data_IF_273228477185
#
_entry.id   IF_273228477185
#
_cell.length_a   1.000
_cell.length_b   1.000
_cell.length_c   1.000
_cell.angle_alpha   90.00
_cell.angle_beta   90.00
_cell.angle_gamma   90.00
#
_symmetry.space_group_name_H-M   'P 1'
#
loop_
_entity.id
_entity.type
_entity.pdbx_description
1 polymer ?
#
# COMPACT_ATOMS: atom_id res chain seq x y z
N UNK A 1 -9.53 -5.00 -25.48
CA UNK A 1 -8.75 -4.19 -24.39
C UNK A 1 -9.08 -2.96 -25.33
N UNK A 2 -8.99 -2.14 -26.36
CA UNK A 2 -9.28 -1.09 -27.05
C UNK A 2 -10.89 -0.62 -26.69
N UNK A 3 -11.76 -2.19 -26.73
CA UNK A 3 -13.59 -1.34 -26.29
C UNK A 3 -13.88 -0.85 -25.64
N UNK A 4 -13.31 -1.19 -23.99
CA UNK A 4 -13.67 -0.86 -22.83
C UNK A 4 -13.89 0.75 -21.91
N UNK A 5 -13.18 1.45 -22.81
CA UNK A 5 -12.59 2.53 -22.37
C UNK A 5 -12.98 3.88 -23.00
N UNK A 6 -14.15 4.78 -22.38
CA UNK A 6 -13.82 5.86 -23.02
C UNK A 6 -13.25 7.03 -22.14
N UNK A 7 -12.09 7.57 -22.73
CA UNK A 7 -11.33 8.40 -22.09
C UNK A 7 -10.26 8.99 -22.45
N UNK A 8 -9.66 10.13 -22.58
CA UNK A 8 -8.75 10.83 -23.24
C UNK A 8 -7.30 10.28 -22.49
N UNK A 9 -6.82 8.74 -22.94
CA UNK A 9 -5.39 8.42 -22.63
C UNK A 9 -4.91 7.71 -23.83
N UNK A 10 -3.82 7.57 -23.93
CA UNK A 10 -2.98 6.76 -24.37
C UNK A 10 -2.38 5.41 -23.97
N UNK A 11 -2.72 4.46 -24.99
CA UNK A 11 -2.42 2.96 -24.46
C UNK A 11 -1.17 2.80 -25.31
N UNK A 12 0.14 2.28 -24.76
CA UNK A 12 1.18 1.85 -25.65
C UNK A 12 1.66 0.32 -24.85
N UNK A 13 1.27 -0.51 -25.63
CA UNK A 13 2.33 -1.77 -25.83
C UNK A 13 3.88 -1.88 -26.45
N UNK A 14 4.37 -2.46 -25.00
CA UNK A 14 5.97 -2.78 -25.16
C UNK A 14 6.44 -4.08 -24.90
N UNK A 15 6.59 -4.66 -25.92
CA UNK A 15 7.03 -6.05 -25.57
C UNK A 15 8.65 -5.98 -25.12
N UNK A 16 8.46 -6.56 -23.74
CA UNK A 16 9.90 -6.25 -23.19
C UNK A 16 10.83 -8.08 -22.74
N UNK A 17 11.48 -8.17 -22.72
CA UNK A 17 12.60 -9.24 -22.75
C UNK A 17 13.41 -9.06 -21.85
N UNK A 18 12.94 -9.43 -20.41
CA UNK A 18 13.96 -9.95 -19.44
C UNK A 18 13.95 -11.00 -18.43
N UNK A 19 14.42 -11.41 -17.58
CA UNK A 19 14.81 -12.81 -16.55
C UNK A 19 13.72 -12.43 -15.72
N UNK A 20 12.84 -11.70 -15.00
CA UNK A 20 12.51 -11.40 -14.31
C UNK A 20 11.39 -10.23 -14.22
N UNK A 21 10.58 -10.42 -14.00
CA UNK A 21 9.40 -9.32 -14.49
C UNK A 21 9.48 -7.72 -13.52
N UNK A 22 9.93 -8.19 -11.74
CA UNK A 22 10.93 -7.15 -11.12
C UNK A 22 11.66 -6.20 -11.75
N UNK A 23 12.79 -7.18 -12.80
CA UNK A 23 13.81 -6.64 -13.03
C UNK A 23 13.26 -5.60 -14.10
N UNK A 24 12.46 -5.92 -15.23
CA UNK A 24 11.60 -5.20 -16.20
C UNK A 24 11.36 -4.25 -15.81
N UNK A 25 10.27 -4.10 -14.76
CA UNK A 25 9.54 -3.28 -14.29
C UNK A 25 10.41 -2.40 -14.16
N UNK A 26 11.70 -2.47 -13.03
CA UNK A 26 12.61 -1.78 -12.09
C UNK A 26 13.96 -1.18 -13.49
N UNK A 27 14.17 -1.41 -14.45
CA UNK A 27 15.16 -1.08 -15.92
C UNK A 27 13.46 0.20 -16.84
N UNK A 28 12.37 -0.68 -16.59
CA UNK A 28 11.63 0.57 -17.05
C UNK A 28 11.05 1.66 -16.82
N UNK A 29 10.85 1.74 -15.81
CA UNK A 29 10.74 2.54 -14.69
C UNK A 29 12.00 3.75 -14.27
N UNK A 30 13.06 3.12 -14.33
CA UNK A 30 14.47 4.04 -13.81
C UNK A 30 14.80 4.88 -15.56
N UNK A 31 14.48 4.53 -16.48
CA UNK A 31 14.27 5.14 -17.93
C UNK A 31 13.04 6.05 -18.01
N UNK A 32 12.11 5.86 -17.76
CA UNK A 32 11.00 6.54 -17.76
C UNK A 32 10.23 7.15 -17.19
N UNK A 33 9.44 8.06 -17.05
CA UNK A 33 9.04 8.95 -16.08
C UNK A 33 8.03 8.02 -15.79
N UNK A 34 7.59 7.62 -14.61
CA UNK A 34 6.58 6.85 -14.33
C UNK A 34 6.13 7.36 -12.69
N UNK A 35 4.67 7.33 -12.30
CA UNK A 35 4.21 7.56 -11.43
C UNK A 35 4.40 6.72 -10.65
N UNK A 36 3.67 5.66 -11.00
CA UNK A 36 2.88 4.30 -10.48
C UNK A 36 2.93 3.30 -11.47
N UNK A 37 3.50 1.96 -10.83
CA UNK A 37 3.09 0.76 -10.98
C UNK A 37 1.58 0.15 -10.82
N UNK A 38 1.01 -0.41 -12.09
CA UNK A 38 -0.55 -0.85 -11.52
C UNK A 38 -0.23 -2.67 -11.81
N UNK A 39 -0.50 -3.40 -11.07
CA UNK A 39 -0.62 -4.90 -11.51
C UNK A 39 -1.32 -5.67 -10.30
N UNK A 40 -1.44 -7.10 -11.06
CA UNK A 40 -2.20 -7.98 -10.66
C UNK A 40 -1.66 -8.39 -8.74
N UNK A 41 -2.70 -8.61 -8.10
CA UNK A 41 -2.01 -8.89 -6.39
C UNK A 41 -1.63 -10.54 -6.84
N UNK A 42 -2.40 -11.44 -7.89
CA UNK A 42 -2.01 -12.47 -8.20
C UNK A 42 -1.72 -12.83 -9.49
N UNK A 43 -0.78 -14.00 -9.68
CA UNK A 43 -0.61 -14.79 -11.18
C UNK A 43 -1.20 -15.31 -11.60
N UNK A 44 -1.56 -15.68 -12.35
CA UNK A 44 -2.65 -16.60 -13.06
C UNK A 44 -2.66 -18.13 -12.66
N UNK A 45 -1.57 -18.73 -11.96
CA UNK A 45 -1.50 -19.66 -11.15
C UNK A 45 -2.09 -19.69 -9.62
N UNK A 46 -2.40 -19.04 -9.20
CA UNK A 46 -2.94 -18.91 -7.45
C UNK A 46 -4.66 -18.97 -7.58
N UNK A 47 -5.34 -19.95 -8.45
CA UNK A 47 -6.79 -19.53 -8.03
C UNK A 47 -7.43 -19.69 -6.88
N UNK A 48 -6.49 -20.52 -5.88
CA UNK A 48 -7.49 -21.43 -4.86
C UNK A 48 -6.55 -20.50 -3.21
N UNK A 49 -6.52 -19.41 -3.46
CA UNK A 49 -5.69 -18.97 -1.85
C UNK A 49 -5.18 -17.23 -2.31
N UNK A 50 -6.21 -16.59 -1.27
CA UNK A 50 -5.87 -14.84 -1.53
C UNK A 50 -4.39 -14.68 -0.81
N UNK A 51 -2.94 -15.37 -1.58
CA UNK A 51 -2.15 -14.60 -1.46
C UNK A 51 -1.24 -13.53 -2.14
N UNK A 52 -0.62 -12.84 -1.76
CA UNK A 52 0.35 -12.30 -2.64
C UNK A 52 1.47 -12.86 -3.77
N UNK A 53 1.22 -12.67 -4.96
CA UNK A 53 2.35 -13.33 -5.85
C UNK A 53 3.79 -13.49 -5.61
N UNK A 54 4.58 -14.24 -5.61
CA UNK A 54 5.81 -13.90 -5.66
C UNK A 54 6.66 -12.82 -6.65
N UNK A 55 6.13 -12.84 -7.80
CA UNK A 55 6.61 -11.51 -8.71
C UNK A 55 6.15 -10.45 -8.13
N UNK A 56 4.87 -9.98 -7.65
CA UNK A 56 4.14 -8.58 -6.86
C UNK A 56 4.98 -8.44 -5.59
N UNK A 57 5.27 -9.41 -4.71
CA UNK A 57 6.25 -9.15 -4.04
C UNK A 57 7.56 -8.58 -4.13
N UNK A 58 8.00 -9.04 -5.28
CA UNK A 58 9.63 -8.83 -5.53
C UNK A 58 9.40 -7.02 -6.56
N UNK A 59 7.82 -7.26 -7.19
CA UNK A 59 7.77 -5.89 -7.83
C UNK A 59 8.01 -4.87 -6.70
N UNK A 60 6.99 -4.76 -5.67
CA UNK A 60 7.34 -3.54 -4.41
C UNK A 60 8.33 -3.70 -4.28
N UNK A 61 9.23 -4.66 -3.39
CA UNK A 61 10.03 -4.40 -3.16
C UNK A 61 11.05 -3.67 -4.36
N UNK A 62 11.55 -3.74 -5.14
CA UNK A 62 11.98 -3.81 -5.92
C UNK A 62 12.15 -1.88 -7.04
N UNK A 63 10.32 -1.99 -6.97
CA UNK A 63 10.01 -0.43 -7.45
C UNK A 63 10.36 0.28 -6.73
N UNK A 64 11.23 1.46 -7.46
CA UNK A 64 11.67 2.83 -6.76
C UNK A 64 10.17 3.73 -6.79
N UNK A 65 9.21 3.58 -7.73
CA UNK A 65 7.58 4.23 -7.79
C UNK A 65 6.82 3.47 -7.28
N UNK A 66 5.60 4.46 -6.37
CA UNK A 66 4.27 3.59 -5.95
C UNK A 66 4.20 2.46 -6.90
N UNK A 67 3.51 1.33 -6.19
CA UNK A 67 2.68 -0.41 -7.03
C UNK A 67 1.96 -0.48 -6.18
N UNK A 68 1.12 -0.02 -7.09
CA UNK A 68 -0.72 -0.72 -6.89
C UNK A 68 -1.06 -2.30 -7.32
N UNK A 69 -1.31 -2.92 -6.26
CA UNK A 69 -1.45 -3.78 -6.69
C UNK A 69 -3.18 -4.29 -6.51
N UNK A 70 -4.03 -4.98 -7.19
CA UNK A 70 -4.92 -5.23 -6.99
C UNK A 70 -5.54 -6.71 -7.32
N UNK A 71 -6.29 -7.20 -6.27
CA UNK A 71 -7.16 -8.30 -6.66
C UNK A 71 -7.56 -8.53 -7.06
N UNK A 72 -7.61 -10.10 -8.21
CA UNK A 72 -8.48 -10.35 -8.95
C UNK A 72 -9.88 -10.33 -8.99
N UNK A 73 -10.74 -10.28 -7.63
CA UNK A 73 -12.06 -9.88 -7.49
C UNK A 73 -12.37 -8.53 -7.07
N UNK A 74 -11.14 -7.63 -7.00
CA UNK A 74 -11.61 -6.27 -7.18
C UNK A 74 -12.90 -5.83 -8.07
N UNK A 75 -13.66 -4.80 -7.96
CA UNK A 75 -14.39 -3.74 -8.74
C UNK A 75 -13.62 -2.24 -8.44
N UNK A 76 -13.61 -1.99 -9.74
CA UNK A 76 -13.16 -0.44 -9.37
C UNK A 76 -14.74 0.23 -8.73
N UNK A 77 -14.64 1.16 -7.56
CA UNK A 77 -15.06 1.59 -6.83
C UNK A 77 -14.38 2.92 -7.02
N UNK A 78 -15.31 4.13 -6.51
CA UNK A 78 -14.81 5.61 -6.13
C UNK A 78 -13.79 5.28 -5.03
N UNK A 79 -12.70 6.08 -4.68
CA UNK A 79 -11.89 5.47 -3.94
C UNK A 79 -12.14 6.46 -2.75
N UNK A 80 -12.92 6.42 -1.67
CA UNK A 80 -13.88 6.93 -0.38
C UNK A 80 -13.23 6.66 0.90
N UNK A 81 -12.42 5.41 1.13
CA UNK A 81 -11.94 5.33 2.43
C UNK A 81 -10.59 4.74 2.22
N UNK A 82 -9.67 5.12 2.46
CA UNK A 82 -8.17 4.79 2.24
C UNK A 82 -7.84 4.35 3.85
N UNK A 83 -7.29 3.35 4.02
CA UNK A 83 -6.58 2.92 5.27
C UNK A 83 -4.74 3.03 5.15
N UNK A 84 -4.66 4.42 5.87
CA UNK A 84 -3.14 4.06 5.54
C UNK A 84 -2.32 3.07 6.93
N UNK A 85 -1.96 2.12 7.08
CA UNK A 85 -0.99 1.67 8.35
C UNK A 85 0.17 1.76 8.22
N UNK A 86 0.53 2.61 9.81
CA UNK A 86 1.85 3.92 9.49
C UNK A 86 2.55 2.57 10.95
N UNK A 87 4.22 2.79 10.71
CA UNK A 87 4.93 1.93 12.00
C UNK A 87 5.54 3.36 12.75
N UNK A 88 4.65 4.43 12.18
CA UNK A 88 5.18 5.28 12.67
C UNK A 88 6.54 6.33 12.51
N UNK A 89 7.13 5.71 11.88
CA UNK A 89 8.51 6.92 11.33
C UNK A 89 8.08 7.49 10.17
N UNK A 90 8.97 8.74 9.70
CA UNK A 90 8.71 9.71 8.76
C UNK A 90 7.41 9.91 8.56
N UNK A 91 6.45 10.02 9.55
CA UNK A 91 5.01 10.61 9.17
C UNK A 91 4.69 11.61 8.75
N UNK A 92 5.46 12.96 8.82
CA UNK A 92 4.76 13.86 8.10
C UNK A 92 5.18 13.75 6.84
N UNK A 93 6.64 13.57 6.45
CA UNK A 93 6.31 12.66 4.98
C UNK A 93 6.02 11.72 4.32
N UNK A 94 5.62 10.87 5.24
CA UNK A 94 4.53 9.82 4.36
C UNK A 94 3.12 10.29 4.39
N UNK A 95 2.13 10.69 5.36
CA UNK A 95 1.22 12.20 5.40
C UNK A 95 1.54 12.54 4.06
N UNK A 96 2.13 13.68 4.09
CA UNK A 96 2.40 14.31 2.54
C UNK A 96 2.09 13.69 1.30
N UNK A 97 3.06 12.91 0.95
CA UNK A 97 2.23 11.45 -0.01
C UNK A 97 0.77 11.07 -0.20
N UNK A 98 0.37 10.42 1.27
CA UNK A 98 -1.00 10.11 1.05
C UNK A 98 -2.13 11.05 0.98
N UNK A 99 -1.85 11.69 1.83
CA UNK A 99 -3.12 12.98 1.53
C UNK A 99 -2.93 13.49 0.02
N UNK A 100 -1.73 13.61 -0.53
CA UNK A 100 -1.90 14.15 -2.19
C UNK A 100 -2.78 13.42 -2.64
N UNK A 101 -1.93 11.95 -2.37
CA UNK A 101 -3.01 11.06 -3.20
C UNK A 101 -4.58 11.07 -3.27
N UNK A 102 -4.82 10.81 -1.85
CA UNK A 102 -6.09 10.85 -1.49
C UNK A 102 -7.18 11.98 -1.85
N UNK A 103 -6.41 13.37 -1.64
CA UNK A 103 -7.56 14.65 -2.51
C UNK A 103 -7.20 14.41 -4.22
N UNK A 104 -6.67 13.74 -4.99
CA UNK A 104 -7.07 13.18 -5.71
C UNK A 104 -8.69 12.57 -6.38
N UNK A 105 -8.94 12.39 -5.10
CA UNK A 105 -10.12 11.22 -5.36
C UNK A 105 -11.17 11.66 -3.97
N UNK A 106 -10.81 12.80 -3.63
CA UNK A 106 -11.68 13.12 -1.98
C UNK A 106 -11.78 12.38 -0.99
N UNK A 107 -10.71 11.27 -1.06
CA UNK A 107 -11.45 10.14 -0.24
C UNK A 107 -11.16 10.69 1.46
N UNK A 108 -11.39 10.29 2.39
CA UNK A 108 -11.50 10.31 3.71
C UNK A 108 -9.60 9.09 4.37
N UNK A 109 -9.20 9.52 4.99
CA UNK A 109 -7.92 8.66 5.07
C UNK A 109 -7.77 8.71 6.76
N UNK A 110 -7.55 7.04 6.95
CA UNK A 110 -7.80 6.74 8.16
C UNK A 110 -6.72 6.22 8.60
N UNK A 111 -5.20 7.00 8.71
CA UNK A 111 -4.41 6.42 9.45
C UNK A 111 -4.54 5.85 10.80
N UNK A 112 -3.65 4.44 10.81
CA UNK A 112 -3.53 3.74 11.50
C UNK A 112 -2.71 3.19 12.31
N UNK A 113 -2.24 2.73 13.32
CA UNK A 113 -0.81 2.46 14.05
C UNK A 113 -1.41 1.25 15.33
N UNK A 114 -0.83 0.10 14.89
CA UNK A 114 -0.77 -1.40 15.76
C UNK A 114 0.24 -1.18 16.41
N UNK A 115 0.07 -1.48 17.74
CA UNK A 115 1.19 -1.90 18.33
C UNK A 115 0.59 -2.75 19.62
N UNK A 116 1.71 -3.47 20.11
CA UNK A 116 1.73 -4.28 21.49
C UNK A 116 0.82 -3.79 22.47
N UNK A 117 -0.19 -4.54 23.32
CA UNK A 117 -1.28 -3.92 24.51
C UNK A 117 -0.07 -3.13 25.43
N UNK A 118 1.38 -3.61 25.44
CA UNK A 118 2.38 -3.42 26.88
C UNK A 118 3.06 -2.43 26.34
N UNK A 119 2.84 -1.57 25.49
CA UNK A 119 3.77 -0.99 24.36
C UNK A 119 4.37 0.60 25.21
N UNK A 120 5.20 0.86 25.92
CA UNK A 120 5.28 2.29 27.05
C UNK A 120 5.81 2.68 26.13
N UNK A 121 6.00 2.58 25.12
CA UNK A 121 6.57 4.03 24.33
C UNK A 121 5.74 4.60 23.19
N UNK A 122 4.52 4.13 23.40
CA UNK A 122 3.17 4.29 22.10
C UNK A 122 2.41 6.35 22.62
N UNK A 123 2.96 6.54 24.01
CA UNK A 123 2.36 8.05 23.83
C UNK A 123 3.03 9.02 23.10
N UNK A 124 4.27 9.11 23.27
CA UNK A 124 5.33 9.83 22.42
C UNK A 124 5.11 9.77 21.43
N UNK A 125 4.85 8.76 20.59
CA UNK A 125 4.24 8.43 19.26
C UNK A 125 2.85 9.00 19.09
N UNK A 126 2.09 9.11 19.55
CA UNK A 126 0.76 10.06 19.67
C UNK A 126 0.60 10.97 19.22
N UNK A 127 1.55 11.86 20.50
CA UNK A 127 1.68 13.29 20.19
C UNK A 127 2.35 13.89 18.99
N UNK A 128 3.52 12.72 18.21
CA UNK A 128 4.26 13.14 17.36
C UNK A 128 3.10 13.17 15.85
N UNK A 129 2.42 12.20 15.80
CA UNK A 129 0.60 11.93 15.28
C UNK A 129 -0.01 13.17 15.05
N UNK A 130 -0.30 13.26 16.30
CA UNK A 130 -1.32 14.53 16.61
C UNK A 130 -0.65 15.87 15.79
N UNK A 131 0.97 16.28 16.39
CA UNK A 131 1.39 17.13 15.68
C UNK A 131 1.25 17.19 14.22
N UNK A 132 1.40 16.28 13.71
CA UNK A 132 1.67 15.86 11.76
C UNK A 132 0.39 16.06 11.40
N UNK A 133 -0.35 15.63 12.07
CA UNK A 133 -1.85 15.52 11.49
C UNK A 133 -2.39 17.46 11.55
N UNK A 134 -2.23 17.87 12.55
CA UNK A 134 -2.69 19.43 12.53
C UNK A 134 -1.81 20.09 11.52
N UNK A 135 -0.58 19.94 10.79
CA UNK A 135 0.04 20.48 9.81
C UNK A 135 -0.54 20.30 8.70
N UNK A 136 -1.09 19.52 8.33
CA UNK A 136 -2.04 18.66 7.33
C UNK A 136 -3.26 19.78 7.29
N UNK A 137 -3.22 20.28 5.89
CA UNK A 137 -4.47 21.38 5.38
C UNK A 137 -5.58 20.16 4.74
N UNK A 138 -6.25 18.60 5.81
CA UNK A 138 -6.81 18.06 5.21
C UNK A 138 -8.27 17.40 5.91
N UNK A 139 -9.21 17.87 6.41
CA UNK A 139 -10.28 17.58 7.29
C UNK A 139 -10.87 16.00 6.64
N UNK A 140 -10.40 15.56 6.03
CA UNK A 140 -11.04 14.09 6.06
C UNK A 140 -9.58 13.13 6.33
N UNK A 141 -8.97 13.56 7.37
CA UNK A 141 -7.64 12.60 7.71
C UNK A 141 -8.18 12.15 9.27
N UNK A 142 -7.99 11.10 9.70
CA UNK A 142 -7.98 10.56 11.08
C UNK A 142 -7.13 9.66 11.34
N UNK A 143 -6.90 9.83 12.96
CA UNK A 143 -5.49 8.71 13.63
C UNK A 143 -6.94 7.65 14.69
N UNK A 144 -6.38 6.33 14.48
CA UNK A 144 -6.36 5.29 15.39
C UNK A 144 -5.20 4.28 16.06
N UNK A 145 -4.91 4.56 17.47
CA UNK A 145 -4.26 3.76 17.66
C UNK A 145 -4.96 2.29 17.98
N UNK A 146 -4.67 1.42 17.34
CA UNK A 146 -5.04 -0.06 18.08
C UNK A 146 -3.95 -0.81 18.40
N UNK A 147 -4.64 -1.54 19.64
CA UNK A 147 -3.69 -2.08 20.73
C UNK A 147 -4.32 -3.51 20.63
N UNK A 148 -3.06 -4.26 19.94
CA UNK A 148 -2.95 -5.71 19.19
C UNK A 148 -1.99 -6.70 19.18
N UNK A 149 -1.99 -7.86 20.00
CA UNK A 149 -1.00 -8.77 19.28
C UNK A 149 -0.38 -9.11 17.93
N UNK A 150 -1.51 -9.88 17.00
CA UNK A 150 -1.52 -9.77 15.72
C UNK A 150 -2.23 -8.26 14.67
N UNK A 151 -0.68 -7.85 14.23
CA UNK A 151 -1.01 -6.42 13.36
C UNK A 151 -1.60 -6.87 12.11
N UNK A 152 -1.36 -8.14 11.31
CA UNK A 152 -2.14 -8.42 10.44
C UNK A 152 -3.55 -8.17 10.59
N UNK A 153 -4.18 -8.89 11.82
CA UNK A 153 -5.12 -9.57 12.30
C UNK A 153 -6.37 -7.81 12.45
N UNK A 154 -5.30 -6.82 13.32
CA UNK A 154 -6.02 -5.72 13.57
C UNK A 154 -6.33 -4.65 12.20
N UNK A 155 -4.96 -4.70 11.40
CA UNK A 155 -5.63 -3.93 9.88
C UNK A 155 -6.38 -4.83 9.25
N UNK A 156 -6.61 -5.54 9.14
CA UNK A 156 -7.55 -6.29 7.95
C UNK A 156 -9.46 -5.99 9.00
N UNK A 157 -9.14 -6.73 10.21
CA UNK A 157 -10.60 -6.40 11.04
C UNK A 157 -10.62 -5.02 10.70
N UNK A 158 -10.03 -3.89 10.95
CA UNK A 158 -10.00 -2.25 10.89
C UNK A 158 -10.63 -1.97 8.99
N UNK A 159 -10.46 -2.70 7.70
CA UNK A 159 -10.37 -2.74 6.51
C UNK A 159 -11.41 -3.15 6.74
N UNK A 160 -12.04 -4.12 7.21
CA UNK A 160 -13.49 -4.66 7.31
C UNK A 160 -14.54 -3.68 7.78
N UNK A 161 -14.43 -3.04 8.90
CA UNK A 161 -14.50 -2.72 10.01
C UNK A 161 -15.30 -1.24 9.32
N UNK A 162 -14.34 -0.54 8.25
CA UNK A 162 -14.42 0.76 7.52
C UNK A 162 -14.63 1.03 6.04
N UNK A 163 -14.77 -0.57 5.77
CA UNK A 163 -15.25 -0.86 4.25
C UNK A 163 -14.51 -0.16 3.43
N UNK A 164 -12.84 0.39 3.45
CA UNK A 164 -11.98 0.95 3.16
C UNK A 164 -11.71 0.71 1.49
N UNK A 165 -11.49 1.33 0.78
CA UNK A 165 -11.25 0.92 -0.62
C UNK A 165 -9.88 0.57 -0.83
N UNK A 166 -9.16 1.32 -0.28
CA UNK A 166 -7.95 1.28 -0.49
C UNK A 166 -6.88 0.83 0.76
N UNK A 167 -5.95 0.05 0.64
CA UNK A 167 -4.81 0.01 1.51
C UNK A 167 -3.53 0.48 1.13
N UNK A 168 -3.03 1.15 2.33
CA UNK A 168 -1.64 2.26 2.03
C UNK A 168 -0.75 2.02 2.87
N UNK A 169 0.50 1.71 2.53
CA UNK A 169 1.95 0.83 3.52
C UNK A 169 2.86 1.69 2.74
N UNK A 170 3.68 2.09 3.47
CA UNK A 170 5.19 2.35 3.27
C UNK A 170 6.02 1.22 3.61
N UNK A 171 6.98 0.47 2.37
CA UNK A 171 8.02 -0.70 2.62
C UNK A 171 9.38 0.53 2.78
N UNK A 172 10.18 -0.66 3.76
CA UNK A 172 11.43 -0.52 3.72
C UNK A 172 12.15 -1.50 3.23
N UNK A 173 13.18 -1.17 2.62
CA UNK A 173 14.37 -1.96 2.13
C UNK A 173 14.38 -3.19 3.37
N UNK A 174 14.28 -4.73 2.99
CA UNK A 174 13.95 -5.26 4.23
C UNK A 174 15.28 -6.18 4.07
N UNK A 175 15.87 -6.38 5.41
CA UNK A 175 17.00 -7.31 5.54
C UNK A 175 16.92 -8.68 5.13
N UNK A 176 18.39 -9.14 4.78
CA UNK A 176 18.10 -10.70 4.50
C UNK A 176 17.27 -11.70 5.59
N UNK A 177 17.56 -11.10 6.69
CA UNK A 177 16.88 -12.08 7.92
C UNK A 177 15.31 -11.72 7.74
N UNK A 178 14.92 -10.26 7.38
CA UNK A 178 13.46 -10.29 7.23
C UNK A 178 12.25 -10.52 6.12
N UNK A 179 13.64 -10.72 4.87
CA UNK A 179 12.86 -11.39 3.49
C UNK A 179 12.87 -12.87 3.53
N UNK A 180 13.74 -13.38 5.05
CA UNK A 180 13.65 -15.18 5.20
C UNK A 180 12.77 -15.53 5.89
N UNK A 181 12.68 -14.72 7.16
CA UNK A 181 11.24 -15.24 7.85
C UNK A 181 10.07 -14.17 7.91
N UNK A 182 10.01 -13.53 6.49
CA UNK A 182 8.70 -13.49 5.94
C UNK A 182 7.88 -12.67 6.92
N UNK A 183 8.76 -11.37 7.96
CA UNK A 183 8.56 -10.68 8.80
C UNK A 183 7.73 -9.63 8.16
N UNK A 184 7.88 -9.12 7.07
CA UNK A 184 7.15 -7.69 6.49
C UNK A 184 5.33 -7.90 6.46
N UNK A 185 5.07 -7.26 7.38
CA UNK A 185 3.69 -6.92 7.61
C UNK A 185 2.85 -6.31 6.51
N UNK A 186 3.23 -5.59 5.58
CA UNK A 186 3.04 -5.53 3.85
C UNK A 186 2.75 -6.38 3.76
N UNK A 187 3.29 -7.60 3.44
CA UNK A 187 3.39 -8.91 2.50
C UNK A 187 2.27 -9.79 3.23
N UNK A 188 1.98 -9.78 4.60
CA UNK A 188 0.86 -10.31 5.54
C UNK A 188 -0.40 -10.20 5.76
N UNK A 189 -0.83 -8.76 5.55
CA UNK A 189 -1.59 -7.76 5.07
C UNK A 189 -2.30 -8.34 3.23
N UNK A 190 -1.45 -8.20 2.82
CA UNK A 190 -1.38 -8.21 1.27
C UNK A 190 -2.10 -10.10 1.27
N UNK A 191 -1.42 -10.99 2.52
CA UNK A 191 -2.09 -12.54 2.05
C UNK A 191 -3.66 -12.33 2.05
N UNK A 192 -4.07 -11.26 3.17
CA UNK A 192 -5.59 -11.65 3.20
C UNK A 192 -6.61 -10.71 2.91
N UNK A 193 -5.90 -9.68 1.29
CA UNK A 193 -6.84 -8.45 0.90
C UNK A 193 -7.73 -9.13 0.45
N UNK A 194 -8.88 -8.58 0.08
CA UNK A 194 -9.98 -8.57 -0.86
C UNK A 194 -9.48 -7.00 -1.32
N UNK A 195 -9.04 -5.89 -0.56
CA UNK A 195 -8.61 -4.74 -0.61
C UNK A 195 -7.61 -4.35 -1.87
N UNK A 196 -7.52 -3.29 -2.70
CA UNK A 196 -6.34 -3.31 -3.04
C UNK A 196 -5.15 -2.52 -2.52
N UNK A 197 -4.16 -2.78 -2.73
CA UNK A 197 -2.89 -2.40 -1.74
C UNK A 197 -2.07 -1.66 -2.63
N UNK A 198 -1.84 -0.26 -2.03
CA UNK A 198 -0.96 0.82 -2.66
C UNK A 198 0.40 0.45 -1.69
N UNK A 199 1.35 0.03 -2.21
CA UNK A 199 2.71 -0.18 -1.11
C UNK A 199 3.76 1.36 -2.32
N UNK A 200 4.08 1.97 -0.84
CA UNK A 200 5.02 3.21 -1.47
C UNK A 200 6.23 2.75 -0.74
N UNK A 201 7.62 2.91 -1.61
CA UNK A 201 8.78 2.69 -0.93
C UNK A 201 8.70 3.74 -0.73
N UNK A 202 9.92 3.70 1.31
CA UNK A 202 10.39 4.93 1.63
C UNK A 202 11.27 5.16 1.32
N UNK A 203 11.68 6.51 1.19
CA UNK A 203 12.91 7.28 0.56
C UNK A 203 13.77 7.56 1.65
#
# INVERSE_FOLDING_TARGET
>A
LRKQTKGNYTIEFKPVKARTVSEMVRKYVSKNPTNMVVMGLQGASAVKKARLGGTTVSVIDECPVPVLAIPALANYQNLKHIVYASDLKNIQKELDVVVEFAKIFESSVHMIHVAPIMDKKVDASIQAVEAAIQKMNYDKLDFKLILEEDITMAIAGYIKQTKADLLTTFTHKLSLEEKIFGRSVTRKVAYQAITPLLAIKRK
#
